data_IF_968493479814
#
_entry.id   IF_968493479814
#
_cell.length_a   1.000
_cell.length_b   1.000
_cell.length_c   1.000
_cell.angle_alpha   90.00
_cell.angle_beta   90.00
_cell.angle_gamma   90.00
#
_symmetry.space_group_name_H-M   'P 1'
#
loop_
_entity.id
_entity.type
_entity.pdbx_description
1 polymer ?
#
# COMPACT_ATOMS: atom_id res chain seq x y z
N UNK A 1 -3.01 -11.02 -0.01
CA UNK A 1 -2.50 -10.06 0.80
C UNK A 1 -1.52 -9.70 1.79
N UNK A 2 -1.04 -9.20 1.85
CA UNK A 2 -0.10 -8.46 3.33
C UNK A 2 -0.07 -7.71 3.45
N UNK A 3 0.69 -6.77 5.03
CA UNK A 3 0.79 -6.30 5.23
C UNK A 3 1.65 -5.09 5.05
N UNK A 4 2.32 -3.97 5.71
CA UNK A 4 3.03 -2.98 5.52
C UNK A 4 4.37 -3.77 5.39
N UNK A 5 4.63 -4.99 6.17
CA UNK A 5 5.84 -5.54 6.47
C UNK A 5 6.04 -6.99 5.79
N UNK A 6 5.50 -6.65 4.89
CA UNK A 6 5.16 -8.21 3.57
C UNK A 6 4.89 -9.49 4.54
N UNK A 7 4.16 -9.60 5.42
CA UNK A 7 3.97 -10.63 6.46
C UNK A 7 2.65 -11.27 5.97
N UNK A 8 2.59 -12.16 5.60
CA UNK A 8 1.16 -12.31 4.92
C UNK A 8 -0.18 -13.01 5.99
N UNK A 9 -1.15 -13.14 5.56
CA UNK A 9 -2.17 -13.52 7.03
C UNK A 9 -1.80 -14.66 7.54
N UNK A 10 -0.75 -15.44 7.40
CA UNK A 10 0.09 -16.53 8.11
C UNK A 10 0.85 -15.80 8.88
N UNK A 11 1.15 -15.87 10.39
CA UNK A 11 1.76 -15.06 10.99
C UNK A 11 3.51 -15.91 10.59
N UNK A 12 4.52 -15.36 10.71
CA UNK A 12 5.74 -15.77 10.16
C UNK A 12 5.80 -15.90 8.71
N UNK A 13 5.04 -15.78 7.53
CA UNK A 13 5.10 -15.70 5.81
C UNK A 13 4.55 -14.94 5.31
N UNK A 14 6.20 -14.88 4.82
CA UNK A 14 6.59 -13.52 3.97
C UNK A 14 6.49 -13.50 2.71
N UNK A 15 5.73 -12.62 1.67
CA UNK A 15 5.72 -12.66 0.39
C UNK A 15 6.19 -11.51 0.42
N UNK A 16 7.18 -11.55 -0.78
CA UNK A 16 7.75 -10.50 -2.21
C UNK A 16 8.16 -11.27 -3.34
N UNK A 17 8.55 -9.50 -4.11
CA UNK A 17 8.72 -9.97 -5.62
C UNK A 17 7.70 -10.00 -6.05
N UNK A 18 7.77 -10.67 -7.65
CA UNK A 18 6.67 -11.40 -8.13
C UNK A 18 5.67 -11.86 -7.90
N UNK A 19 6.41 -12.98 -6.75
CA UNK A 19 5.21 -13.67 -5.99
C UNK A 19 4.28 -12.91 -5.03
N UNK A 20 4.06 -12.10 -5.20
CA UNK A 20 2.84 -10.58 -4.48
C UNK A 20 2.70 -10.00 -5.25
N UNK A 21 2.93 -8.80 -6.32
CA UNK A 21 2.58 -8.66 -7.66
C UNK A 21 3.78 -8.20 -8.53
N UNK A 22 3.50 -8.31 -9.57
CA UNK A 22 3.95 -8.07 -10.88
C UNK A 22 4.75 -6.85 -10.42
N UNK A 23 6.23 -6.65 -10.98
CA UNK A 23 7.14 -5.46 -10.82
C UNK A 23 7.74 -4.87 -12.29
N UNK A 24 7.82 -3.77 -12.32
CA UNK A 24 8.02 -3.16 -13.64
C UNK A 24 9.48 -3.19 -13.28
N UNK A 25 10.31 -3.29 -12.66
CA UNK A 25 12.07 -2.60 -12.33
C UNK A 25 12.48 -4.30 -11.37
N UNK A 26 13.41 -4.65 -11.74
CA UNK A 26 14.66 -4.86 -10.83
C UNK A 26 14.98 -5.24 -9.23
N UNK A 27 15.05 -3.75 -9.24
CA UNK A 27 14.69 -3.00 -8.35
C UNK A 27 13.94 -3.12 -7.08
N UNK A 28 12.99 -3.04 -7.74
CA UNK A 28 11.75 -3.46 -7.15
C UNK A 28 11.47 -4.67 -5.94
N UNK A 29 11.94 -5.50 -7.17
CA UNK A 29 12.06 -6.78 -6.36
C UNK A 29 13.05 -7.52 -5.67
N UNK A 30 14.47 -6.56 -5.65
CA UNK A 30 15.27 -7.08 -4.70
C UNK A 30 14.99 -6.17 -3.37
N UNK A 31 14.40 -4.89 -3.63
CA UNK A 31 14.09 -3.92 -2.27
C UNK A 31 12.92 -4.41 -1.18
N UNK A 32 12.01 -5.19 -2.32
CA UNK A 32 11.16 -5.88 -1.89
C UNK A 32 11.43 -7.16 -0.81
N UNK A 33 12.34 -7.66 -1.31
CA UNK A 33 13.09 -9.13 -0.67
C UNK A 33 14.07 -8.76 0.13
N UNK A 34 14.91 -7.62 0.80
CA UNK A 34 15.20 -6.80 1.52
C UNK A 34 14.55 -6.26 2.34
N UNK A 35 13.26 -6.06 2.36
CA UNK A 35 12.46 -5.66 3.45
C UNK A 35 11.15 -6.96 3.59
N UNK A 36 11.13 -7.70 3.32
CA UNK A 36 11.02 -9.00 3.97
C UNK A 36 11.74 -9.82 4.03
N UNK A 37 12.85 -9.96 4.11
CA UNK A 37 14.25 -10.35 4.57
C UNK A 37 14.63 -10.01 5.86
N UNK A 38 14.81 -8.49 6.17
CA UNK A 38 14.54 -7.33 7.21
C UNK A 38 13.49 -7.87 8.78
N UNK A 39 12.31 -8.12 7.55
CA UNK A 39 10.90 -8.19 8.52
C UNK A 39 10.97 -9.95 9.18
N UNK A 40 11.34 -10.87 8.34
CA UNK A 40 11.68 -12.10 8.89
C UNK A 40 12.38 -12.18 9.55
N UNK A 41 13.45 -11.56 9.99
CA UNK A 41 14.76 -11.74 10.32
C UNK A 41 14.50 -10.99 11.99
N UNK A 42 13.37 -10.19 12.44
CA UNK A 42 12.81 -9.65 13.43
C UNK A 42 11.88 -9.61 13.93
N UNK A 43 11.09 -11.10 13.16
CA UNK A 43 9.78 -11.74 13.31
C UNK A 43 9.38 -12.29 14.80
N UNK A 44 8.58 -11.67 15.70
CA UNK A 44 8.24 -12.11 16.78
C UNK A 44 6.68 -12.21 17.02
N UNK A 45 6.24 -13.40 17.32
CA UNK A 45 5.05 -13.66 17.58
C UNK A 45 4.06 -12.81 18.71
N UNK A 46 2.96 -12.06 18.26
CA UNK A 46 2.67 -10.78 18.78
C UNK A 46 0.98 -11.24 17.98
N UNK A 47 0.36 -10.35 18.80
CA UNK A 47 -1.37 -10.21 18.71
C UNK A 47 -0.93 -9.15 17.81
N UNK A 48 -1.34 -8.87 16.39
CA UNK A 48 -1.13 -8.11 15.48
C UNK A 48 -2.87 -7.24 15.75
N UNK A 49 -2.85 -6.08 15.73
CA UNK A 49 -3.68 -5.20 15.41
C UNK A 49 -3.99 -4.41 13.95
N UNK A 50 -4.79 -4.79 13.08
CA UNK A 50 -5.00 -4.51 11.46
C UNK A 50 -5.86 -3.76 11.41
N UNK A 51 -5.75 -2.69 10.41
CA UNK A 51 -6.78 -2.19 9.31
C UNK A 51 -6.47 -2.46 8.11
N UNK A 52 -7.23 -2.59 7.46
CA UNK A 52 -7.67 -3.17 6.01
C UNK A 52 -7.27 -1.96 5.15
N UNK A 53 -6.47 -1.43 4.30
CA UNK A 53 -5.94 -0.40 3.49
C UNK A 53 -7.48 -1.23 1.97
N UNK A 54 -8.37 -0.47 2.07
CA UNK A 54 -9.38 -0.61 0.42
C UNK A 54 -9.00 0.56 -0.40
N UNK A 55 -9.67 -0.34 -1.34
CA UNK A 55 -9.79 0.65 -2.80
C UNK A 55 -10.62 1.17 -3.91
N UNK A 56 -10.77 1.92 -4.75
CA UNK A 56 -12.20 2.56 -5.47
C UNK A 56 -11.72 1.40 -6.45
N UNK A 57 -12.70 1.16 -7.42
CA UNK A 57 -12.65 0.48 -8.48
C UNK A 57 -11.56 1.03 -9.61
N UNK A 58 -11.42 1.99 -9.50
CA UNK A 58 -10.23 2.59 -10.15
C UNK A 58 -9.29 1.75 -10.42
N UNK A 59 -8.41 1.39 -8.86
CA UNK A 59 -7.61 0.35 -9.20
C UNK A 59 -7.56 -0.56 -9.43
N UNK A 60 -6.32 -1.50 -9.93
CA UNK A 60 -6.60 -2.81 -10.47
C UNK A 60 -5.93 -2.92 -9.17
N UNK A 61 -5.20 -2.63 -8.60
CA UNK A 61 -4.88 -3.29 -6.91
C UNK A 61 -4.10 -2.49 -6.71
N UNK A 62 -3.75 -2.55 -4.97
CA UNK A 62 -3.01 -1.80 -4.65
C UNK A 62 -2.51 -2.82 -3.31
N UNK A 63 -1.08 -2.31 -3.21
CA UNK A 63 -0.31 -3.50 -1.82
C UNK A 63 0.51 -2.83 -1.06
N UNK A 64 0.52 -2.85 -0.22
CA UNK A 64 -0.05 -3.56 0.94
C UNK A 64 -1.34 -3.34 1.12
N UNK A 65 -2.44 -4.33 1.55
CA UNK A 65 -3.76 -4.27 1.72
C UNK A 65 -4.26 -3.94 3.18
N UNK A 66 -2.96 -4.17 4.01
CA UNK A 66 -3.33 -4.35 5.54
C UNK A 66 -2.18 -3.32 6.00
N UNK A 67 -2.39 -2.78 7.38
CA UNK A 67 -1.58 -2.23 8.43
C UNK A 67 -1.18 -2.74 9.76
N UNK A 68 -0.59 -3.11 10.11
CA UNK A 68 -0.63 -3.49 11.40
C UNK A 68 -0.25 -2.42 12.35
N UNK A 69 -1.49 -1.84 13.27
CA UNK A 69 -0.74 -0.63 14.58
C UNK A 69 0.45 -1.39 15.52
N UNK A 70 0.51 -2.32 15.94
CA UNK A 70 1.31 -2.99 16.59
C UNK A 70 3.12 -2.47 16.27
N UNK A 71 3.06 -2.08 14.54
CA UNK A 71 4.31 -2.18 14.17
C UNK A 71 4.65 -0.71 13.62
N UNK A 72 6.12 -0.47 13.07
CA UNK A 72 6.20 0.99 12.27
C UNK A 72 5.77 1.23 11.36
N UNK A 73 4.97 1.64 11.05
CA UNK A 73 4.01 1.96 9.80
C UNK A 73 4.51 3.85 9.44
N UNK A 74 5.97 4.55 10.06
CA UNK A 74 6.43 5.86 9.41
C UNK A 74 7.24 5.96 7.84
N UNK A 75 7.26 4.43 7.29
CA UNK A 75 7.76 4.55 6.31
C UNK A 75 6.91 3.55 5.31
N UNK A 76 5.74 3.21 4.92
CA UNK A 76 5.29 2.43 3.93
C UNK A 76 5.44 2.70 2.51
N UNK A 77 5.89 1.41 2.19
CA UNK A 77 5.87 1.42 0.74
C UNK A 77 4.69 0.85 -0.03
N UNK A 78 4.06 1.74 -0.85
CA UNK A 78 3.08 1.36 -1.51
C UNK A 78 2.99 1.33 -3.23
N UNK A 79 2.36 0.53 -3.93
CA UNK A 79 2.83 -0.11 -5.10
C UNK A 79 1.11 -0.29 -5.53
N UNK A 80 0.86 0.69 -7.01
CA UNK A 80 -0.76 0.56 -7.60
C UNK A 80 -0.17 0.32 -8.96
N UNK A 81 -1.19 0.04 -9.37
CA UNK A 81 -1.89 0.34 -10.85
C UNK A 81 -3.46 0.45 -10.80
N UNK A 82 -3.40 1.42 -12.12
CA UNK A 82 -4.95 1.74 -12.20
C UNK A 82 -5.45 0.51 -13.13
N UNK A 83 -7.33 0.51 -13.27
CA UNK A 83 -7.91 -0.16 -13.02
C UNK A 83 -7.78 -0.13 -14.82
N UNK A 84 -7.88 1.20 -15.48
CA UNK A 84 -7.90 1.58 -16.24
C UNK A 84 -7.09 2.97 -16.74
N UNK A 85 -7.64 3.28 -18.12
CA UNK A 85 -6.26 4.70 -18.74
C UNK A 85 -7.09 5.64 -18.34
N UNK A 86 -6.56 6.42 -17.30
CA UNK A 86 -7.08 7.89 -16.33
C UNK A 86 -5.98 8.86 -17.52
N UNK A 87 -6.80 10.10 -17.85
CA UNK A 87 -6.33 11.22 -17.63
C UNK A 87 -5.55 11.89 -16.35
N UNK A 88 -6.21 13.26 -16.16
CA UNK A 88 -5.57 13.70 -15.52
C UNK A 88 -6.62 13.64 -13.65
N UNK A 89 -5.59 13.20 -13.17
CA UNK A 89 -5.93 12.35 -11.69
C UNK A 89 -5.50 12.86 -10.39
N UNK A 90 -6.26 12.72 -9.44
CA UNK A 90 -5.59 12.86 -8.15
C UNK A 90 -6.01 11.44 -7.37
N UNK A 91 -4.67 10.52 -6.97
CA UNK A 91 -4.88 9.70 -6.10
C UNK A 91 -5.14 10.55 -4.38
N UNK A 92 -6.20 9.55 -3.61
CA UNK A 92 -6.56 10.72 -2.22
C UNK A 92 -6.65 9.53 -1.16
N UNK A 93 -5.75 9.63 -0.12
CA UNK A 93 -6.34 8.83 0.76
C UNK A 93 -7.31 9.65 1.95
N UNK A 94 -7.73 8.83 2.11
CA UNK A 94 -8.85 9.24 3.40
C UNK A 94 -8.54 8.18 4.56
N UNK A 95 -8.85 8.97 5.82
CA UNK A 95 -8.79 7.76 6.88
C UNK A 95 -9.87 8.34 7.97
N UNK A 96 -11.06 7.60 7.93
CA UNK A 96 -12.65 7.55 8.45
C UNK A 96 -13.21 8.78 8.13
N UNK A 97 -12.98 8.26 6.47
CA UNK A 97 -13.82 9.53 6.16
C UNK A 97 -12.99 10.74 5.79
N UNK A 98 -11.64 11.11 5.96
CA UNK A 98 -11.29 12.69 6.20
C UNK A 98 -10.23 12.43 5.25
N UNK A 99 -9.82 13.01 4.23
CA UNK A 99 -8.95 13.67 3.41
C UNK A 99 -7.48 13.61 4.44
N UNK A 100 -6.50 12.88 4.48
CA UNK A 100 -5.47 13.26 4.86
C UNK A 100 -4.06 12.94 4.47
N UNK A 101 -4.22 12.97 2.99
CA UNK A 101 -3.38 12.89 2.07
C UNK A 101 -3.68 12.97 0.52
N UNK A 102 -2.86 13.61 -0.38
CA UNK A 102 -3.19 13.45 -1.91
C UNK A 102 -2.19 13.74 -2.42
N UNK A 103 -2.36 13.36 -4.16
CA UNK A 103 -1.37 12.97 -4.93
C UNK A 103 -2.02 13.47 -6.52
N UNK A 104 -1.27 14.25 -7.23
CA UNK A 104 -1.77 14.68 -8.56
C UNK A 104 -1.02 13.97 -9.71
N UNK A 105 -1.66 13.13 -10.90
CA UNK A 105 -0.91 12.28 -11.65
C UNK A 105 -1.26 13.20 -12.59
N UNK A 106 -0.97 13.18 -14.09
CA UNK A 106 -0.96 13.77 -15.21
C UNK A 106 -1.47 12.74 -15.97
N UNK A 107 -1.71 11.33 -15.91
CA UNK A 107 -2.29 10.05 -16.12
C UNK A 107 -1.64 8.96 -15.42
N UNK A 108 -2.90 7.92 -15.34
CA UNK A 108 -2.31 6.82 -15.04
C UNK A 108 -2.81 5.90 -16.08
N UNK A 109 -1.90 4.73 -16.05
CA UNK A 109 -1.80 3.39 -17.29
C UNK A 109 -1.77 1.99 -16.50
N UNK A 110 -3.24 1.13 -16.80
CA UNK A 110 -2.74 -0.30 -16.34
C UNK A 110 -1.17 -0.84 -16.33
N UNK A 111 -0.79 -0.70 -17.55
CA UNK A 111 0.83 -1.45 -17.57
C UNK A 111 1.94 -0.83 -16.50
N UNK A 112 1.72 0.76 -15.98
CA UNK A 112 2.47 1.13 -15.47
C UNK A 112 2.36 1.18 -13.56
N UNK A 113 3.42 0.43 -13.20
CA UNK A 113 3.77 0.18 -11.72
C UNK A 113 3.56 1.78 -10.97
N UNK A 114 2.51 1.84 -10.34
CA UNK A 114 3.34 3.24 -8.99
C UNK A 114 3.48 2.71 -7.90
N UNK A 115 4.56 4.10 -7.57
CA UNK A 115 5.30 3.48 -6.17
C UNK A 115 4.82 4.84 -5.42
N UNK A 116 4.84 4.91 -4.03
CA UNK A 116 4.76 5.80 -2.92
C UNK A 116 5.07 5.17 -1.61
N UNK A 117 5.71 6.00 -0.61
CA UNK A 117 6.10 5.63 0.24
C UNK A 117 4.91 6.55 1.82
N UNK A 118 4.71 6.25 2.39
CA UNK A 118 3.78 7.64 2.98
C UNK A 118 4.17 7.01 4.45
N UNK A 119 3.99 8.05 5.44
CA UNK A 119 4.00 7.60 7.26
C UNK A 119 2.79 8.15 7.48
N UNK A 120 2.23 6.54 7.89
CA UNK A 120 1.18 6.57 8.17
C UNK A 120 1.38 6.52 9.66
N UNK A 121 1.89 6.88 10.29
CA UNK A 121 1.58 7.14 11.82
C UNK A 121 1.44 8.58 11.93
N UNK A 122 2.14 9.35 11.08
CA UNK A 122 1.48 10.66 11.44
C UNK A 122 0.41 10.98 10.48
N UNK A 123 -0.37 10.04 9.45
CA UNK A 123 -1.50 10.21 8.90
C UNK A 123 -2.70 9.56 9.94
N UNK A 124 -2.71 9.06 11.06
CA UNK A 124 -3.42 9.00 12.12
C UNK A 124 -4.12 7.55 12.16
N UNK A 125 -3.80 6.40 11.74
CA UNK A 125 -3.63 5.46 11.52
C UNK A 125 -4.29 4.37 13.16
N UNK A 126 -3.44 5.02 14.22
CA UNK A 126 -3.42 4.46 15.47
C UNK A 126 -4.85 4.05 16.00
N UNK A 127 -5.66 4.87 15.56
CA UNK A 127 -7.15 4.73 16.11
C UNK A 127 -8.32 4.61 14.88
N UNK A 128 -7.41 4.10 13.63
CA UNK A 128 -8.57 4.52 12.30
C UNK A 128 -9.11 3.53 12.54
N UNK A 129 -10.37 2.84 11.99
CA UNK A 129 -11.34 2.51 11.61
C UNK A 129 -11.24 1.84 10.32
N UNK A 130 -11.53 2.73 9.37
CA UNK A 130 -11.02 2.77 8.04
C UNK A 130 -10.04 3.83 7.29
N UNK A 131 -9.39 2.73 6.32
CA UNK A 131 -8.03 3.38 5.49
C UNK A 131 -8.71 3.07 3.69
N UNK A 132 -8.80 3.90 3.12
CA UNK A 132 -9.56 4.43 1.81
C UNK A 132 -8.76 4.95 0.75
N UNK A 133 -8.40 4.60 -0.16
CA UNK A 133 -7.96 5.09 -1.50
C UNK A 133 -8.67 5.34 -2.32
N UNK A 134 -8.91 6.48 -3.06
CA UNK A 134 -9.51 6.72 -3.87
C UNK A 134 -8.66 7.57 -5.47
N UNK A 135 -9.61 7.28 -6.54
CA UNK A 135 -9.01 7.81 -7.90
C UNK A 135 -10.28 8.78 -8.10
N UNK A 136 -9.65 10.56 -8.16
CA UNK A 136 -10.61 11.14 -8.20
C UNK A 136 -9.95 11.79 -9.75
N UNK A 137 -10.98 11.28 -11.08
CA UNK A 137 -10.64 12.18 -12.09
C UNK A 137 -10.69 13.17 -12.41
N UNK A 138 -10.11 14.23 -12.83
CA UNK A 138 -10.32 15.73 -13.19
C UNK A 138 -11.98 15.57 -14.33
N UNK A 139 -13.22 15.99 -13.38
CA UNK A 139 -13.94 16.65 -14.75
C UNK A 139 -13.95 17.23 -15.57
N UNK A 140 -14.22 17.23 -17.05
CA UNK A 140 -13.68 17.61 -18.16
C UNK A 140 -14.71 18.87 -18.29
#
# INVERSE_FOLDING_TARGET
>A
VCDGQLMTEIPGIFSCGNALHVNDLVDYVSASGELAGKSAAHFAAHTRDEVAVTISNDFGYLVPQRLDRTQDNSAVTLYFRSAEVLGPCRVVLTVDGNEVWSRRYPFLRPPEMQQLTLDFDKLGIADASDVHFEIEVAKA
#
